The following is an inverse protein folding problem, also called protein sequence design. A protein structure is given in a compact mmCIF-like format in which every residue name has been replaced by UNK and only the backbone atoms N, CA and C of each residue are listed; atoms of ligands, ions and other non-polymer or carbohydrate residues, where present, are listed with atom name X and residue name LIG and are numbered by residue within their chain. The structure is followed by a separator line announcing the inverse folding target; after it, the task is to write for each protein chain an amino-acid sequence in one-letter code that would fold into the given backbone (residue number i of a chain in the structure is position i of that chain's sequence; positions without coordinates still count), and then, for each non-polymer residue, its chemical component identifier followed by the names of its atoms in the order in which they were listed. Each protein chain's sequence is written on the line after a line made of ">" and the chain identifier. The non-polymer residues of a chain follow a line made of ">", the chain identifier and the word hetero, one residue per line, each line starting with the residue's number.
data_IF_994331382736
#
_entry.id   IF_994331382736
#
_cell.length_a   1.000
_cell.length_b   1.000
_cell.length_c   1.000
_cell.angle_alpha   90.00
_cell.angle_beta   90.00
_cell.angle_gamma   90.00
#
_symmetry.space_group_name_H-M   'P 1'
#
loop_
_entity.id
_entity.type
_entity.pdbx_description
1 polymer ?
#
# COMPACT_ATOMS: atom_id res chain seq x y z
N UNK A 1 -29.40 -1.37 15.31
CA UNK A 1 -28.60 -0.09 15.86
C UNK A 1 -29.91 1.34 15.47
N UNK A 2 -30.43 1.67 16.88
CA UNK A 2 -31.52 2.45 16.74
C UNK A 2 -31.25 3.75 15.53
N UNK A 3 -32.22 4.49 15.49
CA UNK A 3 -32.03 6.10 14.47
C UNK A 3 -31.11 6.72 15.61
N UNK A 4 -31.51 6.83 16.56
CA UNK A 4 -30.73 7.65 18.33
C UNK A 4 -29.42 7.12 18.39
N UNK A 5 -29.02 5.93 18.60
CA UNK A 5 -27.66 5.39 18.30
C UNK A 5 -26.81 5.52 17.05
N UNK A 6 -27.37 5.99 16.04
CA UNK A 6 -27.08 6.58 14.53
C UNK A 6 -26.35 7.44 14.62
N UNK A 7 -27.22 8.77 14.91
CA UNK A 7 -27.18 10.06 15.61
C UNK A 7 -26.15 10.02 16.18
N UNK A 8 -25.90 9.38 17.55
CA UNK A 8 -24.88 9.48 18.34
C UNK A 8 -23.95 9.19 18.27
N UNK A 9 -23.49 8.32 17.14
CA UNK A 9 -22.20 7.58 16.89
C UNK A 9 -21.23 8.79 15.70
N UNK A 10 -23.03 9.46 14.88
CA UNK A 10 -22.23 10.61 14.01
C UNK A 10 -22.09 11.61 14.61
N UNK A 11 -22.31 11.82 15.87
CA UNK A 11 -22.03 13.77 16.46
C UNK A 11 -20.44 13.19 17.39
N UNK A 12 -20.41 11.54 17.52
CA UNK A 12 -19.11 11.54 18.31
C UNK A 12 -18.00 11.32 17.55
N UNK A 13 -18.05 11.01 16.07
CA UNK A 13 -17.57 11.04 14.84
C UNK A 13 -16.71 12.32 14.63
N UNK A 14 -18.01 13.48 14.21
CA UNK A 14 -17.56 14.89 14.05
C UNK A 14 -17.13 15.50 14.88
N UNK A 15 -17.39 14.89 16.48
CA UNK A 15 -16.51 15.55 17.66
C UNK A 15 -14.78 15.37 17.57
N UNK A 16 -15.06 13.99 17.41
CA UNK A 16 -13.32 13.67 17.19
C UNK A 16 -12.79 14.10 16.50
N UNK A 17 -13.25 14.48 14.93
CA UNK A 17 -12.63 14.91 13.66
C UNK A 17 -12.08 16.64 14.22
N UNK A 18 -13.21 17.06 14.75
CA UNK A 18 -12.59 18.69 14.97
C UNK A 18 -11.61 18.82 16.45
N UNK A 19 -11.65 17.74 17.10
CA UNK A 19 -10.44 17.52 18.53
C UNK A 19 -9.12 17.30 17.14
N UNK A 20 -9.67 16.43 16.61
CA UNK A 20 -7.91 16.02 15.96
C UNK A 20 -7.66 17.37 14.78
N UNK A 21 -8.51 17.95 14.18
CA UNK A 21 -8.13 19.07 13.77
C UNK A 21 -7.56 20.19 14.17
N UNK A 22 -7.84 20.60 15.59
CA UNK A 22 -7.71 21.46 16.42
C UNK A 22 -6.37 21.30 17.05
N UNK A 23 -5.91 20.08 17.38
CA UNK A 23 -4.93 19.74 17.84
C UNK A 23 -3.86 19.80 16.62
N UNK A 24 -3.81 18.84 15.36
CA UNK A 24 -3.44 19.64 14.23
C UNK A 24 -2.92 20.69 14.12
N UNK A 25 -3.67 22.17 14.29
CA UNK A 25 -3.44 22.99 14.12
C UNK A 25 -2.73 23.92 14.81
N UNK A 26 -3.03 23.82 16.35
CA UNK A 26 -2.64 23.58 17.71
C UNK A 26 -0.82 23.33 17.53
N UNK A 27 0.07 22.05 17.07
CA UNK A 27 1.24 21.64 16.73
C UNK A 27 1.55 22.45 15.80
N UNK A 28 1.17 22.54 14.60
CA UNK A 28 1.56 23.28 13.64
C UNK A 28 2.01 24.76 14.19
N UNK A 29 0.63 25.84 15.13
CA UNK A 29 1.53 26.78 15.16
C UNK A 29 2.66 26.70 16.10
N UNK A 30 2.82 25.87 17.26
CA UNK A 30 3.39 25.57 18.30
C UNK A 30 4.92 25.36 17.37
N UNK A 31 5.22 24.59 16.04
CA UNK A 31 6.20 24.38 15.60
C UNK A 31 6.49 25.68 14.85
N UNK A 32 5.72 26.44 14.33
CA UNK A 32 6.23 27.39 13.27
C UNK A 32 6.61 28.30 14.31
N UNK A 33 6.34 28.80 15.61
CA UNK A 33 6.59 29.52 16.77
C UNK A 33 7.92 29.38 17.01
N UNK A 34 8.31 28.18 16.54
CA UNK A 34 9.93 27.43 17.38
C UNK A 34 10.64 27.72 15.93
N UNK A 35 10.39 27.68 14.92
CA UNK A 35 11.21 27.71 13.68
C UNK A 35 11.01 28.96 13.49
N UNK A 36 10.53 30.17 13.72
CA UNK A 36 10.39 31.46 13.93
C UNK A 36 11.62 31.92 15.01
N UNK A 37 12.35 31.32 15.74
CA UNK A 37 12.68 31.60 17.09
C UNK A 37 14.14 31.54 16.43
N UNK A 38 14.95 33.29 16.37
CA UNK A 38 16.42 33.14 15.94
C UNK A 38 17.56 32.80 16.88
N UNK A 39 17.12 32.74 18.06
CA UNK A 39 18.22 31.81 18.74
C UNK A 39 17.85 30.33 18.53
N UNK A 40 17.44 29.63 18.01
CA UNK A 40 17.62 28.45 17.50
C UNK A 40 18.72 27.76 16.70
N UNK A 41 19.68 27.04 16.84
CA UNK A 41 20.54 26.65 16.67
C UNK A 41 20.00 26.13 14.94
N UNK A 42 20.90 26.20 13.76
CA UNK A 42 20.19 26.09 12.43
C UNK A 42 19.96 24.49 12.08
N UNK A 43 20.33 24.08 12.16
CA UNK A 43 20.37 22.26 12.77
C UNK A 43 18.81 22.00 13.58
N UNK A 44 18.59 22.71 14.68
CA UNK A 44 17.68 22.48 15.30
C UNK A 44 15.97 22.99 14.48
N UNK A 45 16.28 24.26 13.61
CA UNK A 45 15.29 24.98 12.86
C UNK A 45 15.33 24.09 11.59
N UNK A 46 16.21 23.22 11.13
CA UNK A 46 16.18 22.83 9.65
C UNK A 46 15.13 21.55 10.24
N UNK A 47 15.59 21.25 11.12
CA UNK A 47 14.82 19.84 11.59
C UNK A 47 13.04 20.10 12.49
N UNK A 48 12.83 21.37 12.79
CA UNK A 48 11.77 21.44 12.75
C UNK A 48 11.14 21.84 11.23
N UNK A 49 11.35 22.56 10.48
CA UNK A 49 10.81 22.68 9.22
C UNK A 49 10.45 21.19 8.63
N UNK A 50 11.20 20.04 8.80
CA UNK A 50 11.06 18.91 8.11
C UNK A 50 9.71 18.60 8.69
N UNK A 51 9.87 19.04 10.02
CA UNK A 51 8.37 17.99 10.90
C UNK A 51 7.27 19.01 10.63
N UNK A 52 7.22 20.43 10.16
CA UNK A 52 6.11 21.38 9.47
C UNK A 52 6.08 20.42 8.30
N UNK A 53 7.05 20.05 7.36
CA UNK A 53 5.86 19.05 5.97
C UNK A 53 5.53 18.19 6.10
N UNK A 54 6.48 17.13 7.31
CA UNK A 54 5.33 15.96 7.53
C UNK A 54 4.17 16.71 7.56
N UNK A 55 3.88 17.30 8.81
CA UNK A 55 2.28 17.57 9.21
C UNK A 55 1.62 18.04 8.75
N UNK A 56 1.96 18.58 7.70
CA UNK A 56 1.30 19.70 6.75
C UNK A 56 0.89 18.61 5.36
N UNK A 57 1.16 17.61 5.16
CA UNK A 57 1.02 16.70 3.97
C UNK A 57 -0.30 15.87 4.73
N UNK A 58 0.02 15.43 5.62
CA UNK A 58 -1.32 14.89 6.88
C UNK A 58 -2.69 16.10 6.65
N UNK A 59 -2.47 17.10 6.77
CA UNK A 59 -2.93 17.98 7.40
C UNK A 59 -3.95 18.51 6.07
N UNK A 60 -2.85 18.71 5.09
CA UNK A 60 -3.58 18.77 3.22
C UNK A 60 -4.65 17.76 3.21
N UNK A 61 -4.05 16.54 3.57
CA UNK A 61 -5.40 15.34 3.33
C UNK A 61 -6.87 15.52 4.02
N UNK A 62 -6.80 16.53 5.24
CA UNK A 62 -7.98 16.17 5.98
C UNK A 62 -8.76 17.80 5.57
N UNK A 63 -7.97 18.66 5.08
CA UNK A 63 -8.83 20.58 5.17
C UNK A 63 -8.52 21.23 3.78
N UNK A 64 -7.71 20.16 2.72
CA UNK A 64 -7.89 21.46 1.55
C UNK A 64 -6.83 22.85 1.84
N UNK A 65 -6.09 23.25 1.51
CA UNK A 65 -5.52 24.81 1.12
C UNK A 65 -5.15 25.72 2.67
N UNK A 66 -5.19 24.53 3.57
CA UNK A 66 -4.95 25.17 4.64
C UNK A 66 -3.64 25.48 5.18
N UNK A 67 -2.20 24.64 4.59
CA UNK A 67 -1.40 24.56 5.39
C UNK A 67 -0.12 25.01 3.79
N UNK A 68 -0.86 25.76 3.17
CA UNK A 68 0.32 26.01 2.07
C UNK A 68 1.24 27.00 2.18
N UNK A 69 0.82 28.43 3.12
CA UNK A 69 1.60 29.12 3.77
C UNK A 69 2.45 28.40 4.34
N UNK A 70 2.04 27.38 5.34
CA UNK A 70 3.23 26.73 6.46
C UNK A 70 4.35 26.05 5.85
N UNK A 71 3.85 25.52 4.48
CA UNK A 71 4.89 24.62 3.55
C UNK A 71 5.58 25.54 2.47
N UNK A 72 4.79 26.49 2.49
CA UNK A 72 6.14 27.68 1.70
C UNK A 72 7.27 28.10 2.78
N UNK A 73 6.89 28.56 4.03
CA UNK A 73 7.33 29.28 5.00
C UNK A 73 8.86 28.31 5.74
N UNK A 74 8.80 26.87 5.29
CA UNK A 74 9.36 25.61 5.76
C UNK A 74 10.12 25.48 4.94
N UNK A 75 9.78 25.01 3.48
CA UNK A 75 10.29 25.18 2.67
C UNK A 75 11.91 26.35 1.98
N UNK A 76 11.70 27.66 3.01
CA UNK A 76 12.15 28.86 2.43
C UNK A 76 13.26 28.61 3.49
N UNK A 77 12.87 28.37 5.09
CA UNK A 77 14.02 28.71 5.69
C UNK A 77 15.29 27.02 5.21
N UNK A 78 14.38 26.12 5.30
CA UNK A 78 15.68 24.78 4.67
C UNK A 78 16.61 25.13 3.41
N UNK A 79 16.05 26.12 2.22
CA UNK A 79 16.84 26.83 1.46
C UNK A 79 17.81 27.76 2.33
N UNK A 80 17.18 28.50 3.05
CA UNK A 80 18.02 29.45 3.74
C UNK A 80 19.27 28.83 4.42
N UNK A 81 19.12 27.73 4.83
CA UNK A 81 20.11 26.94 6.20
C UNK A 81 21.19 26.08 5.54
N UNK A 82 20.84 25.37 4.13
CA UNK A 82 22.35 25.24 3.13
C UNK A 82 23.06 25.12 2.99
N UNK A 83 23.27 26.86 3.04
CA UNK A 83 24.82 27.79 2.45
C UNK A 83 25.85 27.44 4.06
N UNK A 84 24.86 27.62 5.57
CA UNK A 84 25.46 27.37 6.51
C UNK A 84 25.86 26.07 6.71
N UNK A 85 24.75 24.77 6.61
CA UNK A 85 25.08 24.10 6.97
C UNK A 85 26.32 23.13 6.36
N UNK A 86 26.26 23.32 5.42
CA UNK A 86 27.56 23.39 4.47
C UNK A 86 28.98 23.82 5.02
N UNK A 87 28.89 24.87 5.51
CA UNK A 87 29.71 25.54 6.20
C UNK A 87 30.67 24.69 7.91
N UNK A 88 29.52 23.96 7.91
CA UNK A 88 29.41 23.49 9.46
C UNK A 88 30.42 22.02 9.53
N UNK A 89 30.44 21.55 8.51
CA UNK A 89 31.16 20.21 7.94
C UNK A 89 31.97 20.41 6.62
N UNK A 90 33.67 20.57 6.64
CA UNK A 90 34.07 20.78 5.71
C UNK A 90 34.57 19.63 5.53
N UNK A 91 34.21 18.59 5.50
CA UNK A 91 34.56 17.12 4.79
C UNK A 91 33.61 16.56 4.18
N UNK A 92 32.42 17.29 4.09
CA UNK A 92 31.41 16.96 2.87
C UNK A 92 32.10 17.08 2.01
N UNK A 93 31.76 16.58 0.78
CA UNK A 93 32.03 16.51 -0.46
C UNK A 93 31.62 17.91 -1.15
N UNK A 94 31.69 18.67 -2.09
CA UNK A 94 31.04 19.84 -2.45
C UNK A 94 29.92 19.47 -3.23
N UNK A 95 28.77 19.66 -3.45
CA UNK A 95 27.75 19.24 -4.13
C UNK A 95 27.92 19.38 -5.86
N UNK A 96 29.01 18.32 -6.18
CA UNK A 96 29.11 18.52 -7.72
C UNK A 96 28.15 18.49 -8.03
N UNK A 97 28.01 19.55 -9.16
CA UNK A 97 26.66 20.32 -10.02
C UNK A 97 26.02 18.94 -10.22
N UNK A 98 24.56 19.04 -9.56
CA UNK A 98 23.71 18.19 -10.39
C UNK A 98 23.72 16.68 -9.94
N UNK A 99 23.82 16.40 -8.64
CA UNK A 99 23.53 14.66 -7.91
C UNK A 99 21.77 15.30 -9.10
N UNK A 100 21.60 14.90 -9.78
CA UNK A 100 20.08 14.28 -10.39
C UNK A 100 20.02 13.13 -9.55
N UNK A 101 18.95 13.49 -8.60
CA UNK A 101 18.13 11.99 -7.64
C UNK A 101 17.97 11.31 -8.82
N UNK A 102 18.21 10.29 -9.02
CA UNK A 102 17.88 8.97 -9.44
C UNK A 102 16.95 8.81 -9.63
N UNK A 103 15.67 9.78 -10.27
CA UNK A 103 14.35 8.91 -9.87
C UNK A 103 14.10 7.75 -10.75
N UNK A 104 13.16 6.41 -10.16
CA UNK A 104 13.20 4.99 -10.32
C UNK A 104 11.21 5.41 -10.83
N UNK A 105 11.67 5.28 -11.95
CA UNK A 105 9.83 5.19 -12.30
C UNK A 105 9.23 4.07 -12.39
N UNK A 106 8.18 3.09 -12.12
CA UNK A 106 7.47 2.35 -12.03
C UNK A 106 6.65 2.11 -13.17
N UNK A 107 5.86 2.10 -14.45
CA UNK A 107 4.90 2.07 -15.03
C UNK A 107 4.06 0.60 -14.43
N UNK A 108 2.90 1.39 -14.44
CA UNK A 108 1.54 0.01 -14.47
C UNK A 108 1.64 -0.83 -15.02
N UNK A 109 2.76 -1.63 -15.05
CA UNK A 109 3.25 -2.95 -15.69
C UNK A 109 2.45 -4.63 -15.10
N UNK A 110 2.04 -4.97 -15.74
CA UNK A 110 1.28 -6.33 -14.95
C UNK A 110 1.49 -7.53 -15.91
N UNK A 111 1.17 -8.62 -15.92
CA UNK A 111 1.02 -9.88 -16.89
C UNK A 111 0.04 -10.82 -15.76
N UNK A 112 -0.91 -10.97 -16.94
CA UNK A 112 -2.09 -11.55 -16.55
C UNK A 112 -1.99 -13.31 -17.46
N UNK A 113 -2.28 -14.37 -16.58
CA UNK A 113 -2.19 -15.47 -17.18
C UNK A 113 -4.16 -16.29 -16.60
N UNK A 114 -4.48 -15.98 -17.53
CA UNK A 114 -5.77 -16.74 -17.73
C UNK A 114 -5.61 -18.19 -17.75
N UNK A 115 -6.92 -18.64 -16.66
CA UNK A 115 -6.66 -20.56 -16.87
C UNK A 115 -5.49 -21.03 -16.27
N UNK A 116 -5.31 -20.36 -14.78
CA UNK A 116 -3.62 -20.76 -14.18
C UNK A 116 -3.68 -21.98 -13.90
N UNK A 117 -4.65 -22.60 -13.39
CA UNK A 117 -4.82 -24.20 -12.88
C UNK A 117 -5.76 -24.49 -13.26
N UNK A 118 -6.21 -26.06 -13.47
CA UNK A 118 -6.28 -26.88 -14.25
C UNK A 118 -8.00 -26.85 -13.26
N UNK A 119 -9.21 -26.93 -14.16
CA UNK A 119 -10.57 -26.73 -13.67
C UNK A 119 -10.89 -27.81 -12.51
N UNK A 120 -9.97 -28.55 -11.93
CA UNK A 120 -9.97 -29.44 -10.63
C UNK A 120 -9.36 -28.98 -9.39
N UNK A 121 -8.50 -28.14 -9.77
CA UNK A 121 -7.43 -27.84 -9.13
C UNK A 121 -7.88 -26.34 -8.70
N UNK A 122 -8.45 -25.71 -9.28
CA UNK A 122 -9.65 -24.18 -9.53
C UNK A 122 -10.41 -24.53 -8.52
N UNK A 123 -11.22 -25.47 -8.39
CA UNK A 123 -12.12 -25.92 -7.77
C UNK A 123 -12.30 -26.28 -6.20
N UNK A 124 -11.05 -26.75 -6.33
CA UNK A 124 -10.14 -27.12 -4.74
C UNK A 124 -9.45 -26.07 -3.75
N UNK A 125 -9.48 -24.65 -4.93
CA UNK A 125 -9.15 -23.82 -4.35
C UNK A 125 -10.73 -23.52 -3.69
N UNK A 126 -11.76 -23.39 -4.19
CA UNK A 126 -12.85 -22.76 -3.63
C UNK A 126 -13.12 -23.30 -3.00
N UNK A 127 -13.87 -25.02 -3.07
CA UNK A 127 -14.13 -25.60 -2.00
C UNK A 127 -13.38 -25.50 -0.74
N UNK A 128 -11.83 -25.66 -0.65
CA UNK A 128 -11.14 -25.35 0.38
C UNK A 128 -11.37 -23.84 1.12
N UNK A 129 -11.22 -23.19 0.52
CA UNK A 129 -11.80 -21.44 0.69
C UNK A 129 -12.47 -21.45 1.53
N UNK A 130 -14.29 -21.65 0.79
CA UNK A 130 -15.03 -22.13 1.57
C UNK A 130 -15.31 -22.74 2.82
N UNK A 131 -14.83 -24.20 2.67
CA UNK A 131 -15.13 -25.31 4.08
C UNK A 131 -14.63 -24.48 5.60
N UNK A 132 -13.35 -23.87 5.00
CA UNK A 132 -12.47 -23.08 6.11
C UNK A 132 -12.82 -21.87 6.99
N UNK A 133 -14.32 -21.39 6.61
CA UNK A 133 -14.30 -19.87 6.25
C UNK A 133 -14.29 -19.73 8.10
N UNK A 134 -14.66 -20.29 9.09
CA UNK A 134 -14.11 -19.81 10.45
C UNK A 134 -12.95 -19.98 10.96
N UNK A 135 -11.65 -20.17 10.21
CA UNK A 135 -10.16 -20.26 10.28
C UNK A 135 -9.91 -18.87 9.85
N UNK A 136 -10.97 -17.66 9.17
CA UNK A 136 -10.13 -16.54 8.84
C UNK A 136 -10.00 -15.68 9.66
N UNK A 137 -9.58 -14.82 9.70
CA UNK A 137 -9.42 -13.76 10.47
C UNK A 137 -9.40 -12.54 10.28
N UNK A 138 -10.16 -11.34 10.84
CA UNK A 138 -10.22 -9.73 9.96
C UNK A 138 -8.19 -9.60 9.30
N UNK A 139 -8.45 -8.96 8.63
CA UNK A 139 -7.03 -8.66 8.35
C UNK A 139 -6.74 -7.37 9.26
N UNK A 140 -5.68 -7.16 9.50
CA UNK A 140 -4.82 -6.46 10.30
C UNK A 140 -3.61 -5.38 9.11
N UNK A 141 -3.87 -4.15 9.45
CA UNK A 141 -2.44 -3.72 9.41
C UNK A 141 -1.12 -3.27 9.98
N UNK A 142 -0.19 -3.64 9.40
CA UNK A 142 1.11 -3.85 10.68
C UNK A 142 0.99 -2.31 11.47
N UNK A 143 0.74 -1.29 10.84
CA UNK A 143 0.07 0.24 11.30
C UNK A 143 -1.03 0.52 11.95
N UNK A 144 -2.26 -0.56 11.97
CA UNK A 144 -3.26 -0.74 13.15
C UNK A 144 -4.07 1.04 12.45
N UNK A 145 -4.11 1.23 10.99
CA UNK A 145 -4.35 2.21 10.65
C UNK A 145 -5.74 1.96 10.87
N UNK A 146 -6.98 2.66 11.56
CA UNK A 146 -8.30 2.18 11.30
C UNK A 146 -8.95 2.63 10.06
N UNK A 147 -9.61 1.70 9.35
CA UNK A 147 -10.50 1.88 7.67
C UNK A 147 -9.44 2.18 6.44
N UNK A 148 -8.27 1.35 6.70
CA UNK A 148 -7.52 0.91 5.90
C UNK A 148 -7.79 0.01 4.92
N UNK A 149 -8.14 -1.06 5.64
CA UNK A 149 -7.87 -2.37 5.02
C UNK A 149 -8.97 -3.09 5.29
N UNK A 150 -10.47 -3.65 4.79
CA UNK A 150 -11.33 -5.00 5.52
C UNK A 150 -11.40 -5.96 4.38
N UNK A 151 -10.69 -6.82 5.25
CA UNK A 151 -10.98 -8.30 4.25
C UNK A 151 -10.89 -9.49 5.85
N UNK A 152 -10.56 -10.85 5.05
CA UNK A 152 -10.69 -11.70 6.20
C UNK A 152 -9.49 -12.56 5.60
N UNK A 153 -8.65 -13.07 6.30
CA UNK A 153 -6.94 -13.86 5.96
C UNK A 153 -6.60 -15.10 6.68
N UNK A 154 -6.32 -15.85 5.87
CA UNK A 154 -5.98 -17.09 6.01
C UNK A 154 -4.52 -17.85 5.62
N UNK A 155 -3.86 -17.55 6.29
CA UNK A 155 -2.17 -17.71 6.46
C UNK A 155 -1.93 -19.47 6.02
N UNK A 156 -0.63 -19.48 4.84
CA UNK A 156 -0.67 -20.68 4.46
C UNK A 156 -0.29 -21.73 5.21
N UNK A 157 -0.11 -21.71 6.42
CA UNK A 157 0.17 -22.87 7.67
C UNK A 157 -1.32 -23.42 7.62
N UNK A 158 -2.45 -23.14 7.66
CA UNK A 158 -3.56 -22.99 7.67
C UNK A 158 -4.19 -24.23 6.08
N UNK A 159 -3.45 -23.87 5.46
CA UNK A 159 -3.38 -24.46 3.76
C UNK A 159 -2.42 -25.14 3.26
N UNK A 160 -1.47 -25.91 3.92
CA UNK A 160 -0.27 -25.99 3.42
C UNK A 160 -0.32 -26.71 1.96
N UNK A 161 -1.37 -28.18 1.82
CA UNK A 161 -1.27 -28.29 0.68
C UNK A 161 -1.60 -27.00 -0.86
N UNK A 162 -2.69 -26.36 -0.66
CA UNK A 162 -3.02 -25.44 -1.71
C UNK A 162 -1.94 -24.31 -1.69
N UNK A 163 -1.36 -24.07 -0.70
CA UNK A 163 0.29 -23.24 -0.85
C UNK A 163 1.28 -24.41 -1.17
N UNK A 164 1.55 -25.05 -1.20
CA UNK A 164 2.41 -25.95 -2.04
C UNK A 164 2.18 -26.25 -3.47
N UNK A 165 1.07 -26.43 -3.79
CA UNK A 165 0.23 -26.13 -5.37
C UNK A 165 0.47 -24.99 -5.99
N UNK A 166 0.13 -23.52 -5.35
CA UNK A 166 0.61 -22.24 -5.86
C UNK A 166 2.39 -22.01 -6.43
N UNK A 167 2.44 -22.22 -5.06
CA UNK A 167 4.27 -22.10 -5.44
C UNK A 167 4.87 -23.04 -6.67
N UNK A 168 4.27 -24.36 -6.39
CA UNK A 168 4.61 -25.23 -7.68
C UNK A 168 4.27 -24.37 -9.03
N UNK A 169 2.94 -24.35 -9.34
CA UNK A 169 2.89 -23.52 -10.79
C UNK A 169 3.30 -22.15 -10.85
N UNK A 170 3.73 -21.27 -9.52
CA UNK A 170 4.32 -19.83 -10.01
C UNK A 170 5.77 -20.37 -10.48
N UNK A 171 6.44 -21.42 -9.72
CA UNK A 171 7.84 -21.64 -10.34
C UNK A 171 8.02 -21.82 -11.84
N UNK A 172 7.08 -22.64 -12.03
CA UNK A 172 7.08 -23.30 -13.23
C UNK A 172 7.25 -22.25 -14.53
N UNK A 173 6.15 -21.03 -13.94
CA UNK A 173 5.90 -19.65 -14.86
C UNK A 173 6.82 -18.94 -15.14
N UNK A 174 7.18 -18.45 -13.87
CA UNK A 174 8.09 -17.24 -13.26
C UNK A 174 8.79 -17.09 -14.32
N UNK A 175 9.84 -17.77 -15.22
CA UNK A 175 10.56 -17.86 -15.76
C UNK A 175 10.99 -16.92 -17.34
N UNK A 176 9.83 -16.96 -17.54
CA UNK A 176 8.46 -16.56 -18.66
C UNK A 176 8.30 -15.13 -18.73
N UNK A 177 7.96 -14.90 -17.10
CA UNK A 177 7.70 -13.51 -16.60
C UNK A 177 7.82 -12.79 -16.29
N UNK A 178 9.45 -12.86 -15.90
CA UNK A 178 10.57 -11.78 -15.96
C UNK A 178 10.71 -11.04 -16.86
N UNK A 179 11.30 -11.38 -17.88
CA UNK A 179 11.20 -10.16 -19.35
C UNK A 179 10.44 -9.38 -19.69
N UNK A 180 8.67 -10.14 -19.02
CA UNK A 180 7.77 -9.36 -19.53
C UNK A 180 7.58 -8.36 -18.56
N UNK A 181 8.20 -8.75 -16.90
CA UNK A 181 7.47 -7.57 -15.57
C UNK A 181 8.95 -6.89 -16.01
N UNK A 182 9.82 -6.70 -16.62
CA UNK A 182 10.99 -5.79 -16.84
C UNK A 182 12.18 -6.15 -15.53
N UNK A 183 12.07 -7.55 -15.57
CA UNK A 183 13.25 -8.29 -14.28
C UNK A 183 14.21 -9.04 -14.60
N UNK A 184 15.62 -8.43 -14.24
CA UNK A 184 16.52 -9.75 -14.53
C UNK A 184 16.07 -11.09 -13.51
N UNK A 185 16.74 -12.27 -14.11
CA UNK A 185 16.67 -12.96 -13.23
C UNK A 185 17.31 -13.04 -11.69
N UNK A 186 16.81 -13.38 -10.71
CA UNK A 186 17.10 -13.51 -9.37
C UNK A 186 16.65 -14.79 -8.72
N UNK A 187 17.57 -14.85 -7.28
CA UNK A 187 17.34 -16.56 -6.72
C UNK A 187 16.37 -15.84 -5.91
N UNK A 188 15.38 -17.47 -5.67
CA UNK A 188 14.09 -16.84 -5.06
C UNK A 188 14.91 -17.62 -3.54
N UNK A 189 14.47 -16.48 -2.64
CA UNK A 189 14.25 -17.05 -1.15
C UNK A 189 13.12 -17.40 -0.48
N UNK A 190 11.93 -17.12 -0.99
CA UNK A 190 10.64 -17.39 -0.71
C UNK A 190 9.49 -16.62 -1.89
N UNK A 191 8.81 -17.63 -1.45
CA UNK A 191 7.49 -17.66 -2.35
C UNK A 191 6.38 -17.56 -1.40
N UNK A 192 5.49 -16.36 -0.42
CA UNK A 192 4.77 -16.07 0.37
C UNK A 192 3.39 -16.64 0.27
N UNK A 193 2.53 -16.78 0.43
CA UNK A 193 1.39 -17.26 0.10
C UNK A 193 -0.01 -17.39 1.04
N UNK A 194 -0.68 -16.43 1.16
CA UNK A 194 -2.32 -15.66 1.97
C UNK A 194 -3.12 -15.76 1.16
N UNK A 195 -4.38 -16.82 1.64
CA UNK A 195 -5.69 -17.05 0.97
C UNK A 195 -6.43 -15.52 1.77
N UNK A 196 -7.19 -14.69 1.20
CA UNK A 196 -8.13 -13.89 1.59
C UNK A 196 -9.32 -13.76 0.66
N UNK A 197 -10.04 -13.38 1.25
CA UNK A 197 -12.04 -13.36 1.26
C UNK A 197 -11.57 -11.76 1.09
N UNK A 198 -12.60 -11.21 0.14
CA UNK A 198 -13.56 -9.65 0.27
C UNK A 198 -14.85 -10.04 -0.31
N UNK A 199 -15.89 -10.04 0.97
CA UNK A 199 -17.13 -10.06 0.91
C UNK A 199 -17.85 -8.11 0.87
N UNK A 200 -18.89 -8.46 1.12
CA UNK A 200 -19.57 -6.91 0.91
C UNK A 200 -18.76 -5.99 1.79
N UNK A 201 -18.37 -4.32 0.83
CA UNK A 201 -18.02 -3.75 1.97
C UNK A 201 -16.40 -3.83 1.94
N UNK A 202 -15.90 -4.71 1.69
CA UNK A 202 -14.36 -4.84 1.83
C UNK A 202 -13.31 -4.30 0.87
N UNK A 203 -12.21 -3.86 1.16
CA UNK A 203 -11.03 -3.53 0.51
C UNK A 203 -10.08 -2.57 0.95
N UNK A 204 -9.32 -2.79 -0.17
CA UNK A 204 -7.37 -2.23 0.64
C UNK A 204 -7.23 -1.00 -0.36
N UNK A 205 -7.40 0.23 0.46
CA UNK A 205 -6.73 1.42 0.36
C UNK A 205 -5.07 1.27 -0.70
N UNK A 206 -4.68 2.08 -1.20
CA UNK A 206 -3.31 2.47 -1.85
C UNK A 206 -2.64 2.54 -1.20
N UNK A 207 -1.33 1.70 -1.41
CA UNK A 207 -0.68 0.75 -0.55
C UNK A 207 0.64 0.05 -1.55
N UNK A 208 2.08 0.04 -1.24
CA UNK A 208 2.24 -0.86 -2.34
C UNK A 208 3.39 -1.82 -0.71
N UNK A 209 3.79 -2.97 -1.27
CA UNK A 209 4.12 -4.66 -0.88
C UNK A 209 5.27 -4.42 -0.59
N UNK A 210 6.14 -3.62 -0.57
CA UNK A 210 7.43 -3.52 -0.70
C UNK A 210 8.19 -2.42 0.03
N UNK A 211 7.22 -2.13 0.77
CA UNK A 211 7.47 -0.33 1.46
C UNK A 211 8.04 -0.32 3.17
N UNK A 212 8.87 -1.13 3.64
CA UNK A 212 9.25 -1.76 5.22
C UNK A 212 10.36 -2.55 4.98
N UNK A 213 11.12 -2.48 5.84
CA UNK A 213 12.59 -3.10 5.63
C UNK A 213 12.02 -4.85 5.99
N UNK A 214 10.89 -5.51 6.68
CA UNK A 214 10.66 -6.62 6.68
C UNK A 214 10.04 -7.04 5.10
N UNK A 215 9.78 -6.14 4.66
CA UNK A 215 8.62 -6.46 2.97
C UNK A 215 10.03 -5.90 1.99
N UNK A 216 11.15 -5.89 2.12
CA UNK A 216 12.05 -4.97 1.24
C UNK A 216 12.33 -5.71 -0.02
N UNK A 217 12.66 -7.48 0.36
CA UNK A 217 13.23 -8.71 -0.18
C UNK A 217 12.03 -8.76 -1.13
N UNK A 218 10.51 -8.68 -1.30
CA UNK A 218 10.01 -8.67 -2.13
C UNK A 218 9.78 -7.67 -3.72
N UNK A 219 9.67 -8.60 -4.76
CA UNK A 219 10.08 -8.35 -5.58
C UNK A 219 9.05 -8.09 -6.67
N UNK A 220 8.38 -9.78 -6.66
CA UNK A 220 6.80 -9.35 -7.64
C UNK A 220 6.06 -9.94 -6.19
N UNK A 221 4.48 -9.21 -6.70
CA UNK A 221 3.59 -9.47 -6.21
C UNK A 221 2.48 -9.94 -6.71
N UNK A 222 1.66 -11.00 -6.55
CA UNK A 222 1.07 -11.96 -7.05
C UNK A 222 -0.05 -12.17 -7.11
N UNK A 223 -1.36 -12.15 -7.65
CA UNK A 223 -2.99 -12.34 -7.03
C UNK A 223 -3.81 -13.17 -8.17
N UNK A 224 -3.47 -14.24 -7.28
CA UNK A 224 -4.54 -15.36 -8.33
C UNK A 224 -5.68 -15.30 -7.92
N UNK A 225 -6.91 -15.06 -8.74
CA UNK A 225 -8.73 -14.60 -8.36
C UNK A 225 -9.44 -16.21 -8.67
N UNK A 226 -10.07 -16.45 -7.56
CA UNK A 226 -10.80 -17.40 -7.55
C UNK A 226 -11.96 -17.45 -7.01
N UNK A 227 -13.37 -17.72 -7.31
CA UNK A 227 -14.72 -17.84 -6.98
C UNK A 227 -15.89 -18.69 -7.16
N UNK A 228 -16.69 -19.20 -7.17
CA UNK A 228 -17.94 -19.44 -7.65
C UNK A 228 -18.22 -19.17 -8.88
N UNK A 229 -19.02 -19.84 -9.65
CA UNK A 229 -20.07 -19.23 -11.24
C UNK A 229 -21.16 -19.81 -10.45
N UNK A 230 -22.14 -18.78 -11.08
CA UNK A 230 -21.96 -17.42 -11.56
C UNK A 230 -21.50 -16.84 -10.63
N UNK A 231 -20.58 -15.66 -11.31
CA UNK A 231 -20.23 -14.83 -10.30
C UNK A 231 -20.99 -13.79 -9.44
N UNK A 232 -20.89 -13.67 -8.21
CA UNK A 232 -22.00 -12.93 -7.15
C UNK A 232 -22.01 -11.97 -6.48
N UNK A 233 -20.65 -10.83 -7.09
CA UNK A 233 -20.63 -9.83 -6.64
C UNK A 233 -20.01 -8.84 -7.91
N UNK A 234 -19.70 -7.27 -7.65
CA UNK A 234 -19.47 -6.57 -8.17
C UNK A 234 -18.07 -5.59 -7.57
N UNK A 235 -17.44 -5.39 -8.41
CA UNK A 235 -16.46 -4.07 -7.81
C UNK A 235 -15.51 -5.46 -7.73
N UNK A 236 -14.09 -4.77 -6.89
CA UNK A 236 -13.16 -5.56 -6.04
C UNK A 236 -12.20 -5.73 -7.39
N UNK A 237 -12.33 -4.66 -7.96
CA UNK A 237 -10.81 -4.30 -9.38
C UNK A 237 -9.69 -4.00 -8.13
N UNK A 238 -8.59 -4.59 -9.01
CA UNK A 238 -7.16 -4.20 -8.63
C UNK A 238 -7.07 -2.73 -9.68
N UNK A 239 -6.67 -1.66 -8.78
CA UNK A 239 -5.79 -0.46 -9.44
C UNK A 239 -4.24 -0.40 -9.60
N UNK A 240 -3.46 -0.41 -10.43
CA UNK A 240 -2.45 -0.34 -10.32
C UNK A 240 -2.11 0.57 -10.94
N UNK A 241 -0.85 1.44 -9.87
CA UNK A 241 -1.07 2.85 -10.34
C UNK A 241 1.04 3.23 -10.96
N UNK A 242 0.83 3.94 -12.12
CA UNK A 242 2.13 4.58 -12.08
C UNK A 242 3.16 4.94 -10.82
N UNK A 243 4.24 4.73 -10.39
CA UNK A 243 5.01 4.99 -9.16
C UNK A 243 5.68 5.37 -9.21
N UNK A 244 6.57 6.41 -8.94
CA UNK A 244 7.74 6.97 -9.19
C UNK A 244 8.14 7.39 -7.82
N UNK A 245 9.70 6.93 -7.57
CA UNK A 245 10.71 6.95 -6.47
C UNK A 245 11.69 8.16 -6.55
N UNK A 246 11.53 9.00 -5.72
CA UNK A 246 11.76 10.21 -5.98
C UNK A 246 12.91 11.12 -4.24
N UNK A 247 13.74 10.27 -4.35
CA UNK A 247 14.76 10.08 -2.72
C UNK A 247 14.15 9.45 -2.12
N UNK A 248 13.75 10.17 -0.80
CA UNK A 248 12.69 9.12 -0.19
C UNK A 248 11.45 9.07 -0.16
N UNK A 249 10.77 9.73 -0.98
CA UNK A 249 8.96 10.05 -1.43
C UNK A 249 9.06 8.73 -2.66
N UNK A 250 7.32 8.51 -2.67
CA UNK A 250 6.81 7.64 -3.07
C UNK A 250 5.57 8.35 -3.29
N UNK A 251 5.89 8.89 -4.94
CA UNK A 251 4.92 9.47 -5.84
C UNK A 251 3.93 8.37 -6.24
N UNK A 252 2.64 8.65 -6.09
CA UNK A 252 1.68 7.92 -7.16
C UNK A 252 1.04 8.88 -8.31
N UNK A 253 1.43 8.68 -9.38
CA UNK A 253 0.90 8.79 -10.22
C UNK A 253 -0.18 8.66 -10.95
N UNK A 254 -1.34 9.85 -11.03
CA UNK A 254 -2.99 9.58 -12.08
C UNK A 254 -2.98 8.81 -12.80
N UNK A 255 -2.46 8.26 -13.74
CA UNK A 255 -2.36 7.10 -14.67
C UNK A 255 -2.08 5.79 -13.92
N UNK A 256 -3.01 4.74 -14.19
CA UNK A 256 -3.39 3.69 -13.51
C UNK A 256 -3.99 2.53 -14.92
N UNK A 257 -3.63 0.97 -14.22
CA UNK A 257 -4.26 0.03 -15.03
C UNK A 257 -5.72 -0.30 -14.15
N UNK A 258 -6.54 -0.58 -14.75
CA UNK A 258 -7.44 -1.33 -14.13
C UNK A 258 -7.79 -3.08 -13.86
N UNK A 259 -7.71 -3.96 -13.40
CA UNK A 259 -8.04 -5.35 -13.53
C UNK A 259 -8.82 -5.93 -12.66
N UNK A 260 -9.91 -6.20 -14.05
CA UNK A 260 -10.95 -6.91 -13.22
C UNK A 260 -10.77 -8.41 -12.63
N UNK A 261 -11.33 -8.47 -11.70
CA UNK A 261 -11.12 -9.61 -10.91
C UNK A 261 -11.43 -10.95 -12.18
N UNK A 262 -11.15 -12.10 -12.92
CA UNK A 262 -11.65 -13.02 -13.44
C UNK A 262 -10.91 -14.72 -12.72
N UNK A 263 -12.36 -15.09 -12.97
CA UNK A 263 -12.49 -16.76 -12.32
C UNK A 263 -10.90 -17.23 -12.77
N UNK A 264 -10.45 -17.93 -12.03
CA UNK A 264 -9.03 -19.10 -12.71
C UNK A 264 -7.59 -17.79 -13.10
N UNK A 265 -7.74 -16.83 -12.89
CA UNK A 265 -6.64 -15.95 -13.48
C UNK A 265 -5.52 -15.16 -12.33
N UNK A 266 -4.45 -15.16 -13.01
CA UNK A 266 -3.07 -14.98 -11.99
C UNK A 266 -2.78 -13.80 -12.34
N UNK A 267 -2.74 -12.62 -11.45
CA UNK A 267 -1.87 -11.48 -12.33
C UNK A 267 -0.32 -11.50 -11.40
N UNK A 268 0.59 -10.84 -12.26
CA UNK A 268 1.99 -10.45 -11.54
C UNK A 268 2.23 -9.38 -11.58
N UNK A 269 2.97 -8.79 -10.94
CA UNK A 269 3.58 -7.23 -10.97
C UNK A 269 4.30 -6.97 -9.82
N UNK A 270 4.98 -5.77 -10.06
CA UNK A 270 6.43 -5.25 -9.29
C UNK A 270 5.49 -5.19 -8.02
N UNK A 271 6.08 -5.47 -7.12
CA UNK A 271 6.13 -5.48 -5.41
C UNK A 271 5.83 -3.33 -4.67
N UNK A 272 7.12 -2.89 -5.38
CA UNK A 272 7.21 -1.44 -5.23
C UNK A 272 6.07 -0.63 -6.01
N UNK A 273 5.30 -0.82 -6.67
CA UNK A 273 3.78 -0.55 -7.52
C UNK A 273 3.10 0.10 -6.56
N UNK A 274 2.32 0.67 -6.86
CA UNK A 274 1.62 1.36 -5.44
C UNK A 274 0.44 0.90 -6.48
N UNK A 275 -0.47 0.32 -5.43
CA UNK A 275 -2.06 -0.19 -5.82
C UNK A 275 -3.08 -0.46 -4.74
N UNK A 276 -4.39 -0.30 -5.28
CA UNK A 276 -5.53 -0.54 -4.28
C UNK A 276 -6.10 -1.77 -4.45
N UNK A 277 -7.69 -1.85 -4.06
CA UNK A 277 -8.53 -2.93 -4.11
C UNK A 277 -9.73 -2.15 -3.77
N UNK A 278 -10.93 -2.14 -5.07
CA UNK A 278 -11.42 -1.12 -5.11
C UNK A 278 -12.83 -1.93 -3.59
N UNK A 279 -13.91 -1.28 -3.29
CA UNK A 279 -14.47 -2.03 -2.89
C UNK A 279 -15.60 -3.17 -3.68
N UNK A 280 -15.93 -4.11 -2.50
CA UNK A 280 -16.67 -5.26 -3.21
C UNK A 280 -18.31 -5.25 -3.03
N UNK A 281 -18.78 -5.03 -3.71
CA UNK A 281 -20.04 -5.49 -3.54
C UNK A 281 -21.11 -6.69 -3.54
N UNK A 282 -21.24 -7.45 -3.12
CA UNK A 282 -21.66 -9.03 -2.66
C UNK A 282 -23.05 -8.71 -1.79
N UNK A 283 -24.19 -8.26 -2.45
CA UNK A 283 -25.38 -8.22 -1.96
C UNK A 283 -26.22 -9.62 -1.32
N UNK A 284 -26.01 -10.46 -1.40
CA UNK A 284 -26.55 -11.56 -0.68
C UNK A 284 -25.50 -11.92 0.69
N UNK A 285 -24.27 -11.26 1.09
CA UNK A 285 -23.49 -11.50 1.95
C UNK A 285 -22.95 -12.42 2.32
N UNK A 286 -23.26 -13.65 1.44
CA UNK A 286 -22.66 -14.69 1.55
C UNK A 286 -21.07 -14.81 1.94
N UNK A 287 -20.78 -15.79 2.54
CA UNK A 287 -19.11 -15.99 2.78
C UNK A 287 -19.14 -16.79 1.42
N UNK A 288 -19.42 -18.19 0.53
CA UNK A 288 -19.21 -18.40 -0.48
C UNK A 288 -19.05 -17.67 -1.75
N UNK A 289 -19.81 -16.32 -1.41
CA UNK A 289 -20.04 -15.71 -2.86
C UNK A 289 -18.52 -14.86 -2.76
N UNK A 290 -18.02 -14.31 -1.47
CA UNK A 290 -16.69 -14.08 -1.92
C UNK A 290 -16.42 -13.72 -3.08
N UNK A 291 -15.20 -12.59 -3.04
CA UNK A 291 -13.96 -12.63 -4.14
C UNK A 291 -12.96 -13.12 -3.28
N UNK A 292 -12.44 -14.54 -3.46
CA UNK A 292 -11.12 -15.06 -3.15
C UNK A 292 -10.17 -14.93 -4.22
N UNK A 293 -9.26 -14.52 -3.05
CA UNK A 293 -7.19 -14.36 -3.66
C UNK A 293 -6.92 -15.22 -3.13
N UNK A 294 -5.67 -15.99 -3.69
CA UNK A 294 -4.49 -16.16 -2.83
C UNK A 294 -3.29 -15.18 -3.64
N UNK A 295 -3.14 -13.99 -2.53
CA UNK A 295 -1.96 -12.99 -2.34
C UNK A 295 -0.68 -13.51 -2.00
N UNK A 296 0.46 -13.18 -2.83
CA UNK A 296 1.90 -13.83 -2.46
C UNK A 296 2.56 -12.66 -3.36
N UNK A 297 4.34 -12.72 -2.54
CA UNK A 297 5.13 -12.27 -2.55
C UNK A 297 6.36 -13.35 -3.27
N UNK A 298 6.68 -12.95 -4.18
CA UNK A 298 8.26 -13.33 -4.61
C UNK A 298 9.35 -12.69 -3.95
N UNK A 299 10.06 -13.18 -3.16
CA UNK A 299 11.16 -12.70 -2.42
C UNK A 299 12.69 -13.72 -2.91
N UNK A 300 13.60 -12.51 -3.04
CA UNK A 300 14.52 -12.25 -3.18
C UNK A 300 15.70 -13.04 -1.82
N UNK A 301 16.43 -13.56 -2.42
CA UNK A 301 17.56 -13.49 -1.03
C UNK A 301 18.21 -11.96 -0.96
N UNK A 302 18.31 -12.35 0.40
CA UNK A 302 19.13 -10.76 0.94
C UNK A 302 20.54 -11.25 0.50
N UNK A 303 21.08 -9.28 -0.07
CA UNK A 303 22.02 -9.64 -0.26
C UNK A 303 23.20 -9.27 1.17
#
# INVERSE_FOLDING_TARGET
>A
MDREEKIRVSEDKFALSARVKKLLTQSLDTLEAILDDDQLPPQERATVALKILEIAEVFTEFNGHSADKLIVSAQREIKQLQPEYSQINPNLPEPTATQQTESIFLPANYVEVKGFLCPEENEKFITEAINRRRQYMESNTTTKANQYRQSYVLFSKKIPALSALIRERIKQRLPGLLGQLNFSPFEIAEIEVQLTAHNDGCYYRIHNDAGSEKTATRQITYVYYFYQEPKAFSGGELKLYDTEFKSNTIITHPNFQTITPTNNSIIFFNSRCRHEVMPVICPSREFAHSRFTVNGWIRRTAE
#
